data_IF_711007904202
#
_entry.id   IF_711007904202
#
_cell.length_a   1.000
_cell.length_b   1.000
_cell.length_c   1.000
_cell.angle_alpha   90.00
_cell.angle_beta   90.00
_cell.angle_gamma   90.00
#
_symmetry.space_group_name_H-M   'P 1'
#
loop_
_entity.id
_entity.type
_entity.pdbx_description
1 polymer ?
#
# COMPACT_ATOMS: atom_id res chain seq x y z
N UNK A 1 -1.89 -23.62 2.39
CA UNK A 1 -3.09 -23.36 2.86
C UNK A 1 -3.10 -22.31 4.05
N UNK A 2 -3.70 -21.00 3.67
CA UNK A 2 -4.29 -20.07 4.48
C UNK A 2 -3.46 -19.92 5.98
N UNK A 3 -1.79 -19.01 5.86
CA UNK A 3 -1.57 -18.11 7.25
C UNK A 3 -2.86 -17.32 7.06
N UNK A 4 -3.55 -17.12 8.25
CA UNK A 4 -3.80 -15.84 8.95
C UNK A 4 -4.24 -14.89 8.29
N UNK A 5 -4.89 -14.02 7.37
CA UNK A 5 -5.00 -12.65 7.02
C UNK A 5 -4.52 -12.29 8.21
N UNK A 6 -3.99 -11.53 8.87
CA UNK A 6 -3.84 -10.60 10.11
C UNK A 6 -5.21 -9.65 9.78
N UNK A 7 -5.73 -9.71 11.07
CA UNK A 7 -7.28 -9.06 10.81
C UNK A 7 -6.16 -7.53 11.05
N UNK A 8 -6.46 -6.57 10.40
CA UNK A 8 -6.59 -5.12 10.26
C UNK A 8 -7.07 -4.68 11.57
N UNK A 9 -6.39 -4.12 12.53
CA UNK A 9 -7.04 -3.48 13.85
C UNK A 9 -7.67 -2.18 13.12
N UNK A 10 -8.70 -1.87 12.92
CA UNK A 10 -9.37 -0.54 12.73
C UNK A 10 -8.77 0.46 13.86
N UNK A 11 -9.16 0.34 14.87
CA UNK A 11 -8.53 1.57 16.08
C UNK A 11 -7.26 1.68 15.63
N UNK A 12 -6.33 0.96 14.98
CA UNK A 12 -5.17 1.74 14.86
C UNK A 12 -4.84 2.40 13.36
N UNK A 13 -5.47 2.10 12.29
CA UNK A 13 -5.44 3.26 11.44
C UNK A 13 -5.61 4.58 12.10
N UNK A 14 -4.36 5.52 11.51
CA UNK A 14 -4.39 6.43 11.45
C UNK A 14 -4.20 7.49 9.67
N UNK A 15 -5.49 7.91 9.45
CA UNK A 15 -6.01 8.67 8.48
C UNK A 15 -5.59 10.04 8.46
N UNK A 16 -4.89 10.70 9.20
CA UNK A 16 -4.23 11.55 8.94
C UNK A 16 -2.61 12.08 9.21
N UNK A 17 -2.43 10.64 9.71
CA UNK A 17 -0.63 10.68 9.27
C UNK A 17 -0.22 11.09 8.33
N UNK A 18 -0.37 11.18 7.26
CA UNK A 18 -0.05 11.84 5.69
C UNK A 18 -0.72 12.92 5.54
N UNK A 19 -2.02 13.67 6.16
CA UNK A 19 -2.66 14.58 5.49
C UNK A 19 -1.82 15.85 5.00
N UNK A 20 -0.58 15.89 5.52
CA UNK A 20 0.43 17.19 5.10
C UNK A 20 0.99 16.75 3.93
N UNK A 21 1.06 15.23 3.38
CA UNK A 21 2.01 14.49 2.46
C UNK A 21 2.02 15.65 1.31
N UNK A 22 3.28 15.72 0.54
CA UNK A 22 2.59 16.96 -0.63
C UNK A 22 2.30 15.94 -2.02
N UNK A 23 2.49 14.76 -1.48
CA UNK A 23 1.73 14.01 -2.76
C UNK A 23 0.46 13.37 -3.13
N UNK A 24 0.13 13.32 -3.88
CA UNK A 24 -1.60 12.67 -3.96
C UNK A 24 -2.74 11.46 -3.57
N UNK A 25 -1.66 10.40 -2.54
CA UNK A 25 -2.17 9.64 -2.20
C UNK A 25 -3.66 9.41 -1.64
N UNK A 26 -4.38 10.36 -1.03
CA UNK A 26 -5.18 10.75 -0.46
C UNK A 26 -6.49 11.01 -1.74
N UNK A 27 -6.14 11.12 -3.01
CA UNK A 27 -7.13 11.18 -4.61
C UNK A 27 -7.50 9.69 -5.33
N UNK A 28 -6.60 8.84 -4.10
CA UNK A 28 -6.65 7.40 -5.03
C UNK A 28 -8.20 6.95 -4.81
N UNK A 29 -9.21 6.32 -5.77
CA UNK A 29 -10.30 5.76 -5.62
C UNK A 29 -10.08 4.35 -5.56
N UNK A 30 -9.32 3.99 -5.31
CA UNK A 30 -9.10 2.68 -6.08
C UNK A 30 -9.13 2.14 -7.06
N UNK A 31 -9.15 2.05 -8.32
CA UNK A 31 -9.51 1.88 -9.32
C UNK A 31 -8.70 0.69 -9.72
N UNK A 32 -7.34 0.62 -9.31
CA UNK A 32 -6.77 -0.25 -9.65
C UNK A 32 -5.85 -0.64 -10.65
N UNK A 33 -5.74 0.24 -11.58
CA UNK A 33 -4.85 0.77 -12.37
C UNK A 33 -3.34 0.47 -13.08
N UNK A 34 -2.82 0.78 -11.80
CA UNK A 34 -1.54 0.69 -11.21
C UNK A 34 -1.23 -1.06 -10.84
N UNK A 35 -2.12 -1.40 -10.41
CA UNK A 35 -2.05 -2.76 -9.92
C UNK A 35 -1.95 -3.96 -11.15
N UNK A 36 -3.07 -3.31 -12.57
CA UNK A 36 -3.13 -4.21 -13.49
C UNK A 36 -1.54 -3.99 -14.10
N UNK A 37 -0.64 -2.74 -14.29
CA UNK A 37 0.51 -2.39 -15.05
C UNK A 37 1.06 -2.86 -14.58
N UNK A 38 1.23 -2.87 -12.99
CA UNK A 38 2.69 -3.03 -12.42
C UNK A 38 3.28 -4.34 -12.56
N UNK A 39 4.31 -4.98 -13.34
CA UNK A 39 4.90 -6.43 -13.53
C UNK A 39 5.30 -6.93 -12.10
N UNK A 40 5.62 -5.98 -11.40
CA UNK A 40 5.69 -6.99 -9.71
C UNK A 40 4.59 -7.16 -8.67
N UNK A 41 3.28 -6.92 -9.63
CA UNK A 41 2.46 -6.85 -8.84
C UNK A 41 1.95 -8.08 -8.41
N UNK A 42 1.66 -8.32 -7.08
CA UNK A 42 0.76 -9.94 -6.39
C UNK A 42 2.27 -10.34 -6.40
N UNK A 43 3.49 -9.85 -6.62
CA UNK A 43 4.84 -10.61 -5.42
C UNK A 43 4.56 -10.37 -4.11
N UNK A 44 4.72 -10.95 -3.39
CA UNK A 44 4.83 -10.98 -2.11
C UNK A 44 3.16 -10.79 -1.12
N UNK A 45 2.30 -11.01 -2.24
CA UNK A 45 0.69 -10.58 -1.45
C UNK A 45 0.89 -8.95 -1.82
N UNK A 46 1.34 -8.73 -1.94
CA UNK A 46 1.22 -6.66 -2.46
C UNK A 46 1.34 -5.91 -4.04
N UNK A 47 0.10 -5.53 -4.18
CA UNK A 47 0.65 -4.43 -5.50
C UNK A 47 0.64 -2.84 -5.30
N UNK A 48 0.75 -2.34 -6.37
CA UNK A 48 0.84 -0.47 -6.23
C UNK A 48 -0.25 0.02 -5.66
N UNK A 49 -1.89 -0.33 -5.66
CA UNK A 49 -2.52 0.01 -4.94
C UNK A 49 -2.60 -0.36 -3.54
N UNK A 50 -1.88 -1.33 -3.37
CA UNK A 50 -2.19 -1.84 -1.54
C UNK A 50 -1.08 -0.67 -0.77
N UNK A 51 -0.09 -0.78 -1.43
CA UNK A 51 0.95 0.11 -1.08
C UNK A 51 0.15 1.87 -1.11
N UNK A 52 -0.27 2.16 -1.82
CA UNK A 52 -0.98 3.77 -1.58
C UNK A 52 -1.97 3.89 -0.73
N UNK A 53 -2.29 2.68 -0.32
CA UNK A 53 -3.96 2.42 0.43
C UNK A 53 -3.06 2.60 1.89
N UNK A 54 -2.22 1.43 1.88
CA UNK A 54 -1.29 1.68 3.45
C UNK A 54 -0.60 2.75 3.94
N UNK A 55 -0.48 3.54 3.00
CA UNK A 55 -0.28 5.01 3.16
C UNK A 55 -1.47 5.94 3.94
N UNK A 56 -2.30 5.89 2.60
CA UNK A 56 -3.88 6.18 3.24
C UNK A 56 -4.47 6.14 4.86
N UNK A 57 -4.15 4.85 5.33
CA UNK A 57 -4.19 4.35 6.45
C UNK A 57 -3.41 4.56 7.78
N UNK A 58 -2.44 5.45 7.65
CA UNK A 58 -0.97 5.44 8.04
C UNK A 58 -0.24 4.37 8.78
N UNK A 59 -0.59 3.48 7.49
CA UNK A 59 -0.17 2.09 8.06
C UNK A 59 1.44 1.84 7.20
N UNK A 60 2.25 3.18 7.69
CA UNK A 60 3.77 3.46 7.21
C UNK A 60 5.04 2.15 7.75
N UNK A 61 4.41 1.51 9.40
CA UNK A 61 5.90 0.91 9.66
C UNK A 61 5.85 -0.79 9.20
N UNK A 62 4.62 -0.87 8.86
CA UNK A 62 4.49 -2.20 8.30
C UNK A 62 4.57 -2.50 6.55
N UNK A 63 4.24 -1.21 5.62
CA UNK A 63 4.75 -0.49 4.27
C UNK A 63 6.44 -0.96 4.40
N UNK A 64 6.70 0.33 5.40
CA UNK A 64 8.44 0.23 5.19
C UNK A 64 9.11 -0.97 5.12
N UNK A 65 8.68 -1.76 6.11
CA UNK A 65 9.31 -3.13 6.13
C UNK A 65 9.23 -4.47 5.47
N UNK A 66 7.61 -4.12 4.95
CA UNK A 66 7.48 -5.18 3.90
C UNK A 66 8.90 -4.96 2.62
N UNK A 67 9.26 -6.01 1.72
CA UNK A 67 10.12 -6.09 0.54
C UNK A 67 9.76 -5.53 -0.32
N UNK A 68 8.83 -5.37 -0.80
CA UNK A 68 7.81 -5.10 -1.79
C UNK A 68 7.90 -3.81 -2.30
N UNK A 69 7.76 -2.87 -1.46
CA UNK A 69 7.87 -1.41 -2.02
C UNK A 69 9.74 -0.92 -2.57
N UNK A 70 10.75 -1.99 -1.86
CA UNK A 70 11.90 -1.96 -2.05
C UNK A 70 12.18 -2.62 -3.39
N UNK A 71 11.40 -3.71 -4.21
CA UNK A 71 11.57 -3.76 -5.54
C UNK A 71 11.09 -3.21 -6.76
N UNK A 72 10.28 -2.24 -6.28
CA UNK A 72 9.81 -1.16 -7.51
C UNK A 72 10.92 -0.97 -8.23
N UNK A 73 10.81 -1.01 -9.43
CA UNK A 73 11.97 -0.73 -10.81
C UNK A 73 11.32 0.75 -11.20
N UNK A 74 10.81 1.05 -10.74
CA UNK A 74 10.06 2.79 -11.19
C UNK A 74 10.00 3.01 -12.70
N UNK A 75 9.05 1.96 -13.18
CA UNK A 75 9.14 1.60 -14.42
C UNK A 75 7.60 2.67 -15.27
N UNK A 76 7.15 3.55 -14.13
CA UNK A 76 5.96 4.41 -14.37
C UNK A 76 4.84 3.41 -14.15
#
# INVERSE_FOLDING_TARGET
MTETREIIDLDQLDHSRFRSWPFSHDFCITCGLCAGSCPVSGIDGIDPRMLVRMVSLGLEDELVQARWPWICTMCG
#
